data_IF_061932941694
#
_entry.id   IF_061932941694
#
_cell.length_a   1.000
_cell.length_b   1.000
_cell.length_c   1.000
_cell.angle_alpha   90.00
_cell.angle_beta   90.00
_cell.angle_gamma   90.00
#
_symmetry.space_group_name_H-M   'P 1'
#
loop_
_entity.id
_entity.type
_entity.pdbx_description
1 polymer ?
#
# COMPACT_ATOMS: atom_id res chain seq x y z
N UNK A 1 16.93 0.89 -13.63
CA UNK A 1 15.25 1.44 -13.05
C UNK A 1 15.73 2.20 -11.66
N UNK A 2 14.49 3.24 -11.47
CA UNK A 2 14.61 3.90 -10.62
C UNK A 2 13.66 3.42 -9.25
N UNK A 3 13.51 4.11 -8.60
CA UNK A 3 12.81 3.69 -7.29
C UNK A 3 11.32 4.05 -7.68
N UNK A 4 11.47 5.32 -8.18
CA UNK A 4 10.13 5.84 -8.86
C UNK A 4 9.54 4.90 -9.42
N UNK A 5 10.38 5.05 -10.70
CA UNK A 5 9.76 3.71 -12.00
C UNK A 5 9.50 2.70 -11.27
N UNK A 6 9.91 2.07 -11.13
CA UNK A 6 9.59 0.70 -9.64
C UNK A 6 8.34 0.49 -9.09
N UNK A 7 7.81 1.66 -8.31
CA UNK A 7 7.16 1.86 -7.34
C UNK A 7 5.62 2.09 -8.68
N UNK A 8 5.69 3.29 -9.79
CA UNK A 8 4.61 3.35 -10.54
C UNK A 8 4.25 2.36 -11.27
N UNK A 9 5.48 1.34 -11.73
CA UNK A 9 5.50 0.01 -12.41
C UNK A 9 4.40 -1.48 -11.51
N UNK A 10 5.10 -1.18 -10.54
CA UNK A 10 3.73 -1.93 -9.33
C UNK A 10 2.73 -1.56 -8.95
N UNK A 11 2.36 -0.22 -8.87
CA UNK A 11 0.83 0.09 -8.68
C UNK A 11 0.44 0.54 -10.03
N UNK A 12 0.68 0.06 -10.94
CA UNK A 12 -0.22 0.34 -12.29
C UNK A 12 -0.30 -1.57 -12.53
N UNK A 13 0.31 -2.15 -11.46
CA UNK A 13 -0.42 -3.37 -11.80
C UNK A 13 -1.56 -3.98 -11.18
N UNK A 14 -2.18 -2.87 -10.55
CA UNK A 14 -3.14 -2.96 -9.57
C UNK A 14 -4.26 -1.71 -10.09
N UNK A 15 -3.78 -1.50 -11.30
CA UNK A 15 -4.82 -0.30 -11.73
C UNK A 15 -4.69 1.05 -10.83
N UNK A 16 -3.69 1.21 -9.99
CA UNK A 16 -3.21 2.60 -9.35
C UNK A 16 -2.37 3.57 -9.63
N UNK A 17 -3.11 4.78 -10.12
CA UNK A 17 -2.16 5.85 -10.99
C UNK A 17 -2.12 6.24 -9.05
N UNK A 18 -0.67 6.67 -9.15
CA UNK A 18 0.03 7.44 -8.16
C UNK A 18 0.65 8.79 -8.68
N UNK A 19 0.78 10.20 -8.15
CA UNK A 19 1.74 10.80 -8.55
C UNK A 19 3.03 10.97 -8.21
N UNK A 20 3.93 11.21 -9.27
CA UNK A 20 5.09 11.10 -8.48
C UNK A 20 5.74 12.09 -7.84
N UNK A 21 5.01 13.19 -7.60
CA UNK A 21 5.13 14.01 -5.74
C UNK A 21 4.78 13.51 -4.84
N UNK A 22 4.26 12.76 -5.04
CA UNK A 22 3.49 11.73 -4.06
C UNK A 22 4.55 10.53 -3.49
N UNK A 23 4.64 9.62 -4.77
CA UNK A 23 6.04 8.64 -4.52
C UNK A 23 6.86 9.52 -3.60
N UNK A 24 7.57 10.71 -4.00
CA UNK A 24 8.69 11.65 -3.93
C UNK A 24 8.54 11.96 -2.24
N UNK A 25 7.24 12.80 -2.09
CA UNK A 25 6.96 13.13 -0.83
C UNK A 25 7.10 11.75 0.23
N UNK A 26 6.48 11.08 -0.03
CA UNK A 26 6.33 9.33 1.31
C UNK A 26 8.08 8.56 0.46
N UNK A 27 8.26 8.61 0.17
CA UNK A 27 9.77 8.50 -0.06
C UNK A 27 10.42 9.29 1.00
N UNK A 28 10.65 10.46 0.90
CA UNK A 28 11.30 11.15 1.58
C UNK A 28 11.13 10.89 3.12
N UNK A 29 9.94 10.57 3.34
CA UNK A 29 9.56 10.29 5.03
C UNK A 29 10.74 8.60 5.54
N UNK A 30 11.17 8.24 4.27
CA UNK A 30 11.63 6.88 4.61
C UNK A 30 13.10 7.17 4.18
N UNK A 31 13.93 8.22 4.24
CA UNK A 31 15.13 8.37 3.65
C UNK A 31 15.66 8.09 2.58
N UNK A 32 14.66 7.77 1.41
CA UNK A 32 14.83 7.41 -0.18
C UNK A 32 14.58 8.51 -0.74
N UNK A 33 15.08 8.33 -2.35
CA UNK A 33 15.34 9.42 -3.13
C UNK A 33 14.28 8.44 -4.06
N UNK A 34 13.67 9.42 -5.13
CA UNK A 34 12.71 8.75 -5.82
C UNK A 34 13.96 7.76 -7.25
N UNK A 35 14.92 9.04 -7.69
CA UNK A 35 15.63 8.74 -9.12
C UNK A 35 16.74 7.74 -8.44
N UNK A 36 16.83 7.04 -7.03
CA UNK A 36 17.62 6.67 -6.95
C UNK A 36 17.83 5.39 -7.76
N UNK A 37 18.23 4.46 -7.93
CA UNK A 37 18.47 3.26 -8.38
C UNK A 37 18.44 1.97 -7.37
N UNK A 38 17.20 1.74 -8.20
CA UNK A 38 16.57 0.24 -7.15
C UNK A 38 17.93 -0.82 -6.87
N UNK A 39 18.39 -1.50 -5.90
CA UNK A 39 19.31 -2.31 -5.53
C UNK A 39 19.01 -3.29 -5.06
N UNK A 40 19.37 -4.76 -4.51
CA UNK A 40 18.89 -5.73 -3.72
C UNK A 40 18.62 -5.51 -2.21
N UNK A 41 19.36 -4.55 -1.98
CA UNK A 41 18.96 -3.98 -0.83
C UNK A 41 18.17 -3.06 -0.43
N UNK A 42 17.28 -2.35 -1.16
CA UNK A 42 16.18 -1.19 -1.18
C UNK A 42 14.80 -1.94 -0.69
N UNK A 43 14.66 -1.24 0.21
CA UNK A 43 13.59 -2.16 0.61
C UNK A 43 12.20 -0.94 0.72
N UNK A 44 11.56 -1.11 -0.17
CA UNK A 44 10.20 -0.53 -0.05
C UNK A 44 9.00 -1.16 0.49
N UNK A 45 9.33 -2.14 1.45
CA UNK A 45 7.78 -2.47 1.88
C UNK A 45 7.10 -1.53 2.92
N UNK A 46 7.79 -0.73 3.62
CA UNK A 46 7.62 -0.09 4.53
C UNK A 46 6.71 1.33 3.50
N UNK A 47 7.27 1.39 2.85
CA UNK A 47 6.65 2.62 1.50
C UNK A 47 5.55 2.16 1.62
N UNK A 48 5.10 1.03 0.85
CA UNK A 48 3.84 -0.04 0.11
C UNK A 48 2.82 0.14 1.31
N UNK A 49 3.64 -0.16 2.89
CA UNK A 49 2.69 -0.42 4.13
C UNK A 49 1.84 0.93 4.33
N UNK A 50 3.08 2.34 4.08
CA UNK A 50 2.41 3.15 4.72
C UNK A 50 1.06 4.02 3.71
N UNK A 51 1.82 3.93 2.44
CA UNK A 51 0.59 4.48 1.53
C UNK A 51 -1.00 3.89 0.94
N UNK A 52 -0.82 2.21 1.09
CA UNK A 52 -1.52 1.08 0.71
C UNK A 52 -3.56 1.75 1.89
N UNK A 53 -2.82 1.96 2.76
CA UNK A 53 -4.43 1.86 3.75
C UNK A 53 -4.86 3.53 3.19
N UNK A 54 -4.47 4.49 2.63
CA UNK A 54 -4.65 5.48 1.84
C UNK A 54 -5.40 5.53 1.23
N UNK A 55 -4.59 4.84 0.45
CA UNK A 55 -5.36 4.38 -1.07
C UNK A 55 -6.35 3.40 -1.07
N UNK A 56 -6.86 2.32 -0.11
CA UNK A 56 -7.96 1.66 -0.03
C UNK A 56 -8.99 2.65 0.49
N UNK A 57 -8.96 3.34 1.27
CA UNK A 57 -9.89 4.62 2.27
C UNK A 57 -10.40 5.69 1.15
N UNK A 58 -9.39 5.90 -0.15
CA UNK A 58 -9.72 6.63 -1.49
C UNK A 58 -11.20 6.29 -2.07
N UNK A 59 -12.16 7.33 -2.08
CA UNK A 59 -13.67 6.99 -3.13
C UNK A 59 -12.85 6.34 -4.29
N UNK A 60 -13.15 4.90 -4.85
CA UNK A 60 -12.83 4.11 -5.70
C UNK A 60 -14.02 4.92 -7.01
N UNK A 61 -14.44 6.26 -6.99
CA UNK A 61 -15.52 6.60 -7.73
C UNK A 61 -15.26 8.23 -7.89
N UNK A 62 -14.88 8.62 -8.75
CA UNK A 62 -15.43 10.25 -9.38
C UNK A 62 -15.90 9.84 -10.81
N UNK A 63 -17.31 9.50 -10.45
CA UNK A 63 -17.90 9.31 -11.93
C UNK A 63 -18.71 10.71 -12.63
N UNK A 64 -17.83 11.52 -12.26
CA UNK A 64 -17.90 12.89 -13.50
C UNK A 64 -16.77 12.99 -15.09
N UNK A 65 -17.41 11.31 -15.76
CA UNK A 65 -17.23 11.70 -17.29
C UNK A 65 -17.03 10.56 -17.64
N UNK A 66 -16.97 9.21 -16.97
CA UNK A 66 -16.45 7.61 -17.72
C UNK A 66 -15.71 7.24 -17.16
N UNK A 67 -14.58 7.63 -16.53
CA UNK A 67 -13.58 7.00 -16.06
C UNK A 67 -13.99 6.19 -14.36
N UNK A 68 -14.11 4.93 -14.89
CA UNK A 68 -14.21 4.15 -13.28
C UNK A 68 -12.67 3.55 -12.60
N UNK A 69 -12.00 4.60 -12.04
CA UNK A 69 -10.66 4.05 -11.54
C UNK A 69 -10.99 2.73 -10.87
N UNK A 70 -11.10 2.01 -10.69
CA UNK A 70 -11.04 0.89 -10.39
C UNK A 70 -10.00 0.27 -9.74
N UNK A 71 -9.45 0.58 -8.88
CA UNK A 71 -8.55 -0.27 -7.74
C UNK A 71 -8.49 -1.66 -7.55
N UNK A 72 -7.64 -2.82 -7.69
CA UNK A 72 -7.97 -3.75 -7.35
C UNK A 72 -7.92 -4.23 -5.53
N UNK A 73 -8.79 -3.70 -4.91
CA UNK A 73 -8.80 -3.19 -3.67
C UNK A 73 -8.63 -5.19 -2.66
N UNK A 74 -8.91 -6.04 -3.60
CA UNK A 74 -8.28 -7.45 -2.75
C UNK A 74 -7.39 -7.68 -2.86
N UNK A 75 -6.31 -7.87 -3.95
CA UNK A 75 -5.24 -7.30 -3.71
C UNK A 75 -4.45 -6.67 -3.33
N UNK A 76 -4.72 -5.54 -2.95
CA UNK A 76 -4.05 -4.27 -2.49
C UNK A 76 -3.98 -5.16 -0.74
N UNK A 77 -5.28 -5.09 -0.34
CA UNK A 77 -5.33 -6.15 1.06
C UNK A 77 -4.76 -6.87 1.10
N UNK A 78 -4.68 -7.86 0.59
CA UNK A 78 -3.74 -9.24 0.89
C UNK A 78 -2.25 -8.57 1.19
N UNK A 79 -2.27 -7.88 -0.43
CA UNK A 79 -0.05 -7.66 -0.09
C UNK A 79 -0.30 -6.64 1.25
N UNK A 80 -0.91 -5.53 1.39
CA UNK A 80 -1.04 -4.97 2.85
C UNK A 80 -0.92 -6.15 3.83
N UNK A 81 -2.04 -6.91 4.26
CA UNK A 81 -1.67 -7.75 5.30
C UNK A 81 -0.23 -8.47 4.88
N UNK A 82 0.14 -9.17 4.20
CA UNK A 82 1.75 -9.73 3.90
C UNK A 82 2.43 -8.71 4.27
N UNK A 83 3.01 -7.72 3.59
CA UNK A 83 3.99 -6.67 4.23
C UNK A 83 3.60 -6.21 6.12
N UNK A 84 2.60 -6.12 6.32
CA UNK A 84 2.34 -5.87 7.66
C UNK A 84 2.98 -7.02 8.95
N UNK A 85 2.83 -8.49 8.08
CA UNK A 85 3.54 -9.25 8.79
C UNK A 85 4.89 -9.86 8.33
N UNK A 86 5.30 -9.13 7.55
CA UNK A 86 6.82 -9.16 7.02
C UNK A 86 7.38 -8.47 8.02
N UNK A 87 7.38 -6.86 7.92
CA UNK A 87 7.29 -5.97 9.13
C UNK A 87 7.17 -6.24 10.52
N UNK A 88 6.72 -6.95 11.02
CA UNK A 88 6.32 -7.08 12.48
C UNK A 88 5.13 -5.87 12.94
N UNK A 89 4.29 -5.52 12.06
CA UNK A 89 3.30 -4.31 11.96
C UNK A 89 2.52 -4.64 11.99
N UNK A 90 0.90 -3.91 13.20
CA UNK A 90 -0.28 -4.02 12.94
C UNK A 90 -1.10 -3.79 11.69
N UNK A 91 -1.71 -5.26 11.27
CA UNK A 91 -2.77 -4.92 10.25
C UNK A 91 -4.02 -4.11 10.06
N UNK A 92 -3.84 -2.87 10.06
CA UNK A 92 -4.94 -1.75 10.48
C UNK A 92 -6.22 -2.45 9.21
N UNK A 93 -5.80 -2.79 8.47
CA UNK A 93 -7.57 -3.18 7.46
C UNK A 93 -7.82 -4.45 7.78
N UNK A 94 -7.35 -5.39 8.35
CA UNK A 94 -7.73 -7.18 8.70
C UNK A 94 -9.09 -6.51 9.77
N UNK A 95 -9.84 -7.14 9.36
CA UNK A 95 -11.47 -7.19 9.99
C UNK A 95 -11.33 -8.67 10.17
N UNK A 96 -10.38 -8.76 11.75
CA UNK A 96 -10.15 -9.72 12.80
C UNK A 96 -11.04 -9.91 14.06
N UNK A 97 -12.67 -9.67 13.52
CA UNK A 97 -13.45 -9.62 14.75
C UNK A 97 -13.96 -10.81 15.35
N UNK A 98 -12.57 -12.02 15.40
CA UNK A 98 -13.00 -13.20 16.00
C UNK A 98 -12.25 -12.75 17.52
N UNK A 99 -12.75 -12.39 18.79
CA UNK A 99 -12.23 -12.32 20.18
C UNK A 99 -12.42 -13.78 20.59
N UNK A 100 -11.39 -14.66 20.78
CA UNK A 100 -11.64 -15.62 21.76
C UNK A 100 -12.30 -15.32 22.76
N UNK A 101 -13.45 -15.56 23.59
CA UNK A 101 -14.21 -15.29 24.30
C UNK A 101 -13.81 -16.69 25.66
N UNK A 102 -12.76 -17.54 25.41
CA UNK A 102 -13.26 -18.86 26.42
C UNK A 102 -13.25 -18.27 27.90
N UNK A 103 -12.43 -17.21 28.06
CA UNK A 103 -12.12 -17.09 29.51
C UNK A 103 -13.18 -16.09 30.29
N UNK A 104 -14.20 -15.68 29.39
CA UNK A 104 -15.55 -15.14 29.98
C UNK A 104 -16.34 -16.13 30.19
N UNK A 105 -16.59 -17.57 30.39
CA UNK A 105 -17.37 -18.69 30.29
C UNK A 105 -16.89 -19.48 31.78
N UNK A 106 -15.78 -18.64 32.72
CA UNK A 106 -15.34 -19.47 34.12
C UNK A 106 -16.23 -18.78 34.88
#
# INVERSE_FOLDING_TARGET
>A
MTIGDYIKEKLSTWSVEFSDDLIALELSRLNLVSSDTITGETNLDKFFYTIIPDLISMPSSISEGGFSIGYDKPSLLKYYSMLARKLGLPDLLSENTITDITSKWG
#
